data_IF_589400240583
#
_entry.id   IF_589400240583
#
_cell.length_a   1.000
_cell.length_b   1.000
_cell.length_c   1.000
_cell.angle_alpha   90.00
_cell.angle_beta   90.00
_cell.angle_gamma   90.00
#
_symmetry.space_group_name_H-M   'P 1'
#
loop_
_entity.id
_entity.type
_entity.pdbx_description
1 polymer ?
#
# COMPACT_ATOMS: atom_id res chain seq x y z
N UNK A 1 11.54 13.22 -57.65
CA UNK A 1 11.02 14.12 -56.30
C UNK A 1 11.20 13.17 -55.30
N UNK A 2 11.78 13.29 -53.84
CA UNK A 2 12.05 12.90 -52.84
C UNK A 2 10.79 12.71 -51.90
N UNK A 3 9.95 11.92 -51.96
CA UNK A 3 8.66 11.70 -51.16
C UNK A 3 9.63 11.07 -49.27
N UNK A 4 9.93 12.22 -48.80
CA UNK A 4 10.04 12.13 -47.53
C UNK A 4 8.94 11.34 -46.55
N UNK A 5 8.75 10.11 -45.85
CA UNK A 5 8.30 9.59 -44.92
C UNK A 5 8.59 10.12 -44.03
N UNK A 6 7.73 11.28 -43.12
CA UNK A 6 7.83 11.42 -41.60
C UNK A 6 7.16 9.71 -40.91
N UNK A 7 8.30 9.93 -40.32
CA UNK A 7 7.92 8.13 -38.57
C UNK A 7 7.61 9.52 -37.80
N UNK A 8 6.13 9.17 -37.80
CA UNK A 8 5.84 9.48 -36.73
C UNK A 8 5.83 9.42 -35.32
N UNK A 9 6.84 9.20 -34.50
CA UNK A 9 7.25 8.66 -33.39
C UNK A 9 5.95 8.72 -32.16
N UNK A 10 5.70 7.82 -31.18
CA UNK A 10 4.63 8.09 -30.46
C UNK A 10 5.00 7.78 -29.29
N UNK A 11 5.75 8.57 -28.69
CA UNK A 11 5.76 8.38 -27.23
C UNK A 11 4.60 8.16 -26.51
N UNK A 12 4.32 6.87 -25.73
CA UNK A 12 3.86 6.35 -25.20
C UNK A 12 3.98 6.10 -23.92
N UNK A 13 3.33 7.37 -22.94
CA UNK A 13 3.62 7.76 -21.81
C UNK A 13 3.58 6.49 -20.73
N UNK A 14 4.70 5.72 -20.16
CA UNK A 14 4.38 4.90 -19.55
C UNK A 14 3.97 5.06 -17.76
N UNK A 15 2.53 5.16 -17.22
CA UNK A 15 2.32 5.37 -16.38
C UNK A 15 3.19 4.66 -15.11
N UNK A 16 4.30 5.11 -14.32
CA UNK A 16 4.81 4.00 -13.31
C UNK A 16 3.62 4.27 -12.63
N UNK A 17 3.13 2.97 -11.61
CA UNK A 17 2.19 3.45 -10.69
C UNK A 17 3.05 3.25 -9.51
N UNK A 18 3.48 4.40 -8.82
CA UNK A 18 4.57 4.41 -7.65
C UNK A 18 3.78 3.22 -6.42
N UNK A 19 4.27 2.77 -5.52
CA UNK A 19 3.86 2.31 -4.09
C UNK A 19 3.60 3.09 -3.47
N UNK A 20 2.55 2.67 -2.48
CA UNK A 20 2.01 3.71 -1.63
C UNK A 20 3.54 3.61 -0.77
N UNK A 21 4.33 4.88 -0.24
CA UNK A 21 5.48 5.18 0.74
C UNK A 21 4.97 5.54 2.17
N UNK A 22 5.15 4.89 3.07
CA UNK A 22 4.57 5.09 4.54
C UNK A 22 5.52 5.61 5.19
N UNK A 23 7.06 5.55 5.35
CA UNK A 23 8.26 5.71 5.74
C UNK A 23 9.60 5.55 5.45
N UNK A 24 10.25 6.65 5.68
CA UNK A 24 12.05 6.12 5.57
C UNK A 24 12.70 6.03 6.62
N UNK A 25 12.10 5.39 8.15
CA UNK A 25 13.04 5.44 8.99
C UNK A 25 13.19 3.70 8.93
N UNK A 26 14.21 3.55 9.84
CA UNK A 26 14.81 2.56 9.98
C UNK A 26 14.24 1.37 10.80
N UNK A 27 13.79 0.17 10.20
CA UNK A 27 13.33 -1.09 10.82
C UNK A 27 13.27 -1.36 12.34
N UNK A 28 14.47 -0.79 13.02
CA UNK A 28 14.27 -0.68 14.66
C UNK A 28 13.56 0.12 15.20
N UNK A 29 12.64 1.11 14.46
CA UNK A 29 12.10 1.85 15.25
C UNK A 29 10.30 1.59 14.78
N UNK A 30 10.61 0.84 14.32
CA UNK A 30 9.40 0.27 13.34
C UNK A 30 8.28 -0.69 14.71
N UNK A 31 7.21 -0.57 15.24
CA UNK A 31 6.33 -1.43 16.00
C UNK A 31 6.44 -3.14 15.73
N UNK A 32 6.69 -3.76 16.86
CA UNK A 32 6.53 -4.94 16.36
C UNK A 32 5.64 -5.60 15.82
N UNK A 33 5.33 -6.24 14.29
CA UNK A 33 4.44 -6.76 13.80
C UNK A 33 2.68 -7.49 14.48
N UNK A 34 3.41 -8.44 15.49
CA UNK A 34 2.48 -9.23 15.99
C UNK A 34 1.87 -8.69 16.80
N UNK A 35 2.37 -7.98 17.92
CA UNK A 35 1.29 -7.00 18.47
C UNK A 35 0.50 -5.56 17.61
N UNK A 36 0.83 -5.38 16.64
CA UNK A 36 0.26 -4.22 15.64
C UNK A 36 -0.79 -4.81 15.09
N UNK A 37 -0.44 -6.34 14.96
CA UNK A 37 -1.96 -7.02 13.95
C UNK A 37 -2.58 -7.44 15.58
N UNK A 38 -2.25 -8.05 16.52
CA UNK A 38 -3.02 -8.06 18.10
C UNK A 38 -4.08 -6.90 18.09
N UNK A 39 -3.56 -5.90 18.08
CA UNK A 39 -4.21 -4.72 18.89
C UNK A 39 -5.34 -3.86 17.49
N UNK A 40 -4.71 -3.76 16.08
CA UNK A 40 -6.13 -4.18 15.26
C UNK A 40 -7.22 -5.27 14.91
N UNK A 41 -6.79 -6.41 15.70
CA UNK A 41 -7.66 -7.64 15.77
C UNK A 41 -9.15 -7.05 17.27
N UNK A 42 -7.92 -6.60 18.10
CA UNK A 42 -8.57 -6.07 19.24
C UNK A 42 -9.80 -4.86 19.33
N UNK A 43 -9.17 -3.76 18.14
CA UNK A 43 -10.25 -3.41 17.13
C UNK A 43 -11.24 -3.61 16.39
N UNK A 44 -11.30 -4.78 15.96
CA UNK A 44 -12.69 -5.77 15.92
C UNK A 44 -12.23 -5.93 14.45
N UNK A 45 -11.03 -5.39 13.83
CA UNK A 45 -10.71 -5.91 12.36
C UNK A 45 -10.04 -7.54 11.94
N UNK A 46 -10.63 -8.10 11.30
CA UNK A 46 -10.20 -9.60 10.71
C UNK A 46 -9.02 -9.25 9.97
N UNK A 47 -7.97 -9.78 10.00
CA UNK A 47 -6.77 -9.56 9.24
C UNK A 47 -6.68 -11.05 8.58
N UNK A 48 -6.60 -11.16 7.30
CA UNK A 48 -6.36 -11.97 6.29
C UNK A 48 -5.09 -12.24 5.81
N UNK A 49 -4.47 -11.12 5.87
CA UNK A 49 -3.14 -11.02 4.97
C UNK A 49 -2.04 -9.75 5.75
N UNK A 50 -1.27 -10.03 5.85
CA UNK A 50 -0.21 -9.32 6.36
C UNK A 50 1.09 -8.82 5.55
N UNK A 51 1.38 -7.80 5.30
CA UNK A 51 2.56 -7.50 4.58
C UNK A 51 3.07 -6.17 4.83
N UNK A 52 4.75 -5.98 4.69
CA UNK A 52 5.63 -5.56 4.55
C UNK A 52 5.84 -4.75 3.21
N UNK A 53 5.21 -3.83 3.24
CA UNK A 53 5.53 -2.87 1.55
C UNK A 53 6.93 -2.72 0.59
N UNK A 54 7.34 -2.52 -0.62
CA UNK A 54 8.22 -1.88 -1.11
C UNK A 54 8.45 -0.30 -0.39
N UNK A 55 7.11 0.23 -0.28
CA UNK A 55 7.18 1.31 0.40
C UNK A 55 7.17 1.42 2.11
N UNK A 56 7.57 0.84 2.57
CA UNK A 56 7.50 0.50 4.02
C UNK A 56 6.49 0.59 4.86
N UNK A 57 5.52 -0.13 4.24
CA UNK A 57 4.11 0.04 4.73
C UNK A 57 3.99 -1.35 5.82
N UNK A 58 3.41 -1.52 6.90
CA UNK A 58 2.28 -2.42 7.23
C UNK A 58 1.13 -2.42 6.28
N UNK A 59 0.98 -3.34 5.74
CA UNK A 59 -0.01 -3.61 4.54
C UNK A 59 -1.23 -4.54 5.38
N UNK A 60 -2.10 -4.17 5.50
CA UNK A 60 -3.64 -5.02 6.28
C UNK A 60 -4.27 -5.74 5.08
N UNK A 61 -4.77 -6.65 4.48
CA UNK A 61 -5.86 -6.92 3.91
C UNK A 61 -6.74 -7.99 4.61
N UNK A 62 -8.37 -7.65 4.73
CA UNK A 62 -9.15 -8.26 5.57
C UNK A 62 -10.82 -7.76 6.12
N UNK A 63 -11.01 -7.30 6.74
CA UNK A 63 -12.37 -6.70 6.92
C UNK A 63 -12.44 -5.63 7.95
N UNK A 64 -12.94 -4.75 7.80
CA UNK A 64 -12.86 -3.81 8.95
C UNK A 64 -14.64 -4.14 10.10
N UNK A 65 -14.46 -3.42 11.12
CA UNK A 65 -15.19 -3.73 12.36
C UNK A 65 -16.73 -3.46 11.92
N UNK A 66 -16.87 -3.27 10.39
CA UNK A 66 -18.33 -2.99 10.03
C UNK A 66 -18.81 -4.43 8.95
N UNK A 67 -17.98 -5.50 8.70
CA UNK A 67 -17.74 -6.51 7.74
C UNK A 67 -17.37 -5.65 6.19
N UNK A 68 -16.80 -5.04 6.15
CA UNK A 68 -16.56 -4.69 4.97
C UNK A 68 -15.00 -4.87 4.15
N UNK A 69 -14.97 -5.33 3.12
CA UNK A 69 -13.40 -5.96 2.96
C UNK A 69 -12.07 -4.48 2.32
N UNK A 70 -11.26 -4.35 3.15
CA UNK A 70 -10.49 -3.55 3.55
C UNK A 70 -9.12 -3.80 2.95
N UNK A 71 -8.16 -2.71 2.11
CA UNK A 71 -6.78 -2.85 2.10
C UNK A 71 -6.33 -1.69 2.79
N UNK A 72 -5.44 -1.98 3.86
CA UNK A 72 -5.16 -0.78 4.59
C UNK A 72 -3.60 -0.38 4.95
N UNK A 73 -3.00 0.43 4.28
CA UNK A 73 -1.21 0.94 4.09
C UNK A 73 -1.03 1.39 5.74
N UNK A 74 -0.54 0.81 6.51
CA UNK A 74 -0.07 1.81 7.69
C UNK A 74 1.46 2.00 8.10
N UNK A 75 1.87 3.27 8.92
CA UNK A 75 2.98 3.76 9.08
C UNK A 75 2.88 2.67 10.37
N UNK A 76 4.16 1.99 9.75
CA UNK A 76 4.66 0.96 10.80
C UNK A 76 5.58 1.64 11.64
N UNK A 77 5.66 3.14 12.14
CA UNK A 77 6.36 3.71 13.23
C UNK A 77 5.41 4.26 14.08
N UNK A 78 4.25 4.68 13.47
CA UNK A 78 3.38 5.34 14.13
C UNK A 78 1.69 4.83 14.22
N UNK A 79 1.55 3.47 13.48
CA UNK A 79 0.45 2.70 13.86
C UNK A 79 -0.66 3.14 12.83
N UNK A 80 -0.40 4.48 12.07
CA UNK A 80 -1.65 5.31 11.47
C UNK A 80 -1.75 4.79 10.25
N UNK A 81 -3.12 5.22 9.82
CA UNK A 81 -3.43 4.38 8.44
C UNK A 81 -2.97 5.68 7.59
N UNK A 82 -2.24 5.84 6.86
CA UNK A 82 -1.71 6.24 5.56
C UNK A 82 -2.75 6.16 4.31
N UNK A 83 -2.96 4.76 3.82
CA UNK A 83 -4.11 4.68 3.16
C UNK A 83 -5.37 3.48 3.68
N UNK A 84 -6.21 3.66 2.81
CA UNK A 84 -7.28 2.74 3.28
C UNK A 84 -8.30 2.40 1.86
N UNK A 85 -8.40 1.27 1.28
CA UNK A 85 -8.98 1.11 -0.03
C UNK A 85 -10.11 -0.29 0.54
N UNK A 86 -10.90 0.35 -0.10
CA UNK A 86 -12.59 -0.77 0.67
C UNK A 86 -12.79 -1.58 -0.97
N UNK A 87 -12.99 -2.80 -1.10
CA UNK A 87 -13.57 -3.57 -2.34
C UNK A 87 -15.05 -3.79 -1.84
N UNK A 88 -15.49 -4.36 -2.92
CA UNK A 88 -16.73 -5.17 -2.61
C UNK A 88 -16.31 -6.30 -3.00
#
# INVERSE_FOLDING_TARGET
MRTLIAMTLLIGSSTVFAATECTTADKSTWQDQAKFQAQLKEQGYKINKFKVTKGNCYEIYGFDKDGKKVEIYHDPVTGKAVKTEYHD
#
